data_IF_721149641352
#
_entry.id   IF_721149641352
#
_cell.length_a   1.000
_cell.length_b   1.000
_cell.length_c   1.000
_cell.angle_alpha   90.00
_cell.angle_beta   90.00
_cell.angle_gamma   90.00
#
_symmetry.space_group_name_H-M   'P 1'
#
loop_
_entity.id
_entity.type
_entity.pdbx_description
1 polymer ?
#
# COMPACT_ATOMS: atom_id res chain seq x y z
N UNK A 1 -22.00 22.62 14.70
CA UNK A 1 -21.85 22.48 13.08
C UNK A 1 -21.00 21.80 13.14
N UNK A 2 -20.80 20.74 12.59
CA UNK A 2 -20.02 19.55 11.97
C UNK A 2 -18.97 20.31 11.14
N UNK A 3 -17.86 20.17 10.84
CA UNK A 3 -16.94 21.10 10.25
C UNK A 3 -17.15 19.67 8.58
N UNK A 4 -17.62 20.20 7.78
CA UNK A 4 -17.06 19.22 6.34
C UNK A 4 -15.78 18.95 5.77
N UNK A 5 -15.74 17.78 5.28
CA UNK A 5 -14.01 17.16 5.40
C UNK A 5 -13.36 18.13 4.35
N UNK A 6 -13.84 18.57 3.38
CA UNK A 6 -13.40 19.82 2.47
C UNK A 6 -12.91 21.08 3.02
N UNK A 7 -13.73 21.41 4.50
CA UNK A 7 -13.24 22.35 4.98
C UNK A 7 -11.99 22.21 5.74
N UNK A 8 -11.61 20.99 6.59
CA UNK A 8 -10.87 20.47 7.09
C UNK A 8 -9.77 20.12 6.48
N UNK A 9 -9.87 19.01 5.29
CA UNK A 9 -8.52 19.33 4.04
C UNK A 9 -8.44 21.26 3.95
N UNK A 10 -9.17 21.50 3.94
CA UNK A 10 -8.57 22.85 3.09
C UNK A 10 -8.19 23.97 4.22
N UNK A 11 -8.20 23.78 5.92
CA UNK A 11 -7.67 24.16 6.70
C UNK A 11 -6.27 23.73 6.56
N UNK A 12 -6.11 22.51 6.67
CA UNK A 12 -4.49 22.03 6.34
C UNK A 12 -3.65 22.23 5.38
N UNK A 13 -4.34 22.50 4.10
CA UNK A 13 -3.64 22.72 2.89
C UNK A 13 -3.04 24.83 3.32
N UNK A 14 -4.03 25.10 3.81
CA UNK A 14 -3.49 26.92 4.09
C UNK A 14 -2.76 26.95 5.08
N UNK A 15 -2.96 25.99 5.91
CA UNK A 15 -1.54 25.78 7.55
C UNK A 15 -0.07 25.47 6.88
N UNK A 16 -0.12 24.28 6.27
CA UNK A 16 1.15 23.94 5.28
C UNK A 16 1.47 25.11 4.36
N UNK A 17 0.81 26.10 3.32
CA UNK A 17 1.33 26.79 2.72
C UNK A 17 1.89 28.07 3.73
N UNK A 18 1.02 28.20 4.62
CA UNK A 18 1.45 29.21 5.29
C UNK A 18 3.17 28.67 6.23
N UNK A 19 3.50 28.15 6.48
CA UNK A 19 4.37 26.96 7.29
C UNK A 19 5.75 27.40 5.52
N UNK A 20 5.21 26.53 4.30
CA UNK A 20 6.26 27.07 3.20
C UNK A 20 6.64 28.55 3.06
N UNK A 21 5.41 29.22 3.69
CA UNK A 21 6.01 30.90 3.36
C UNK A 21 5.12 31.27 2.22
N UNK A 22 4.19 30.52 1.48
CA UNK A 22 3.94 30.87 -0.06
C UNK A 22 2.66 31.53 0.52
N UNK A 23 2.30 32.20 -0.42
CA UNK A 23 0.85 33.14 -0.43
C UNK A 23 0.26 31.85 -1.35
N UNK A 24 -1.32 32.56 -1.33
CA UNK A 24 -2.37 31.93 -2.35
C UNK A 24 -2.04 31.62 -3.62
N UNK A 25 -1.48 32.76 -4.13
CA UNK A 25 -1.15 33.49 -5.91
C UNK A 25 -0.24 32.15 -5.83
N UNK A 26 0.83 32.26 -5.26
CA UNK A 26 2.28 31.31 -5.27
C UNK A 26 1.56 29.70 -5.48
N UNK A 27 0.76 29.37 -4.33
CA UNK A 27 0.71 28.03 -4.59
C UNK A 27 -0.25 27.78 -5.56
N UNK A 28 -1.14 28.53 -6.38
CA UNK A 28 -2.07 28.72 -7.63
C UNK A 28 -1.03 28.59 -8.16
N UNK A 29 0.04 29.18 -8.41
CA UNK A 29 0.98 29.30 -10.01
C UNK A 29 1.62 27.91 -9.83
N UNK A 30 2.00 27.32 -8.59
CA UNK A 30 3.00 25.89 -8.87
C UNK A 30 2.11 24.86 -8.96
N UNK A 31 0.86 24.61 -8.98
CA UNK A 31 -0.16 23.94 -8.99
C UNK A 31 -0.73 24.29 -10.66
N UNK A 32 -0.86 25.10 -10.91
CA UNK A 32 -1.49 25.49 -12.86
C UNK A 32 -3.03 25.92 -12.44
N UNK A 33 -3.04 26.41 -11.27
CA UNK A 33 -4.83 27.00 -11.05
C UNK A 33 -4.65 28.23 -10.51
N UNK A 34 -5.93 29.51 -10.95
CA UNK A 34 -5.49 30.43 -10.48
C UNK A 34 -5.67 30.82 -9.47
N UNK A 35 -6.04 32.16 -8.31
CA UNK A 35 -5.60 32.38 -6.90
C UNK A 35 -6.86 31.95 -6.42
N UNK A 36 -8.03 32.10 -7.07
CA UNK A 36 -9.61 31.82 -6.42
C UNK A 36 -9.79 30.97 -6.27
N UNK A 37 -9.11 29.72 -7.12
CA UNK A 37 -9.43 28.61 -6.62
C UNK A 37 -8.42 28.05 -5.61
N UNK A 38 -7.50 28.50 -5.07
CA UNK A 38 -7.07 28.48 -3.79
C UNK A 38 -8.09 28.52 -2.96
N UNK A 39 -8.34 29.96 -2.73
CA UNK A 39 -9.34 30.83 -2.05
C UNK A 39 -10.59 29.51 -1.64
N UNK A 40 -11.37 29.20 -2.75
CA UNK A 40 -12.30 28.19 -2.04
C UNK A 40 -11.64 27.55 -1.68
N UNK A 41 -10.68 26.70 -2.14
CA UNK A 41 -10.20 25.63 -1.43
C UNK A 41 -9.53 25.58 -0.44
N UNK A 42 -9.07 26.57 0.38
CA UNK A 42 -8.68 26.71 1.78
C UNK A 42 -9.65 27.39 2.18
N UNK A 43 -11.16 27.58 2.17
CA UNK A 43 -12.22 27.79 2.70
C UNK A 43 -13.92 26.65 2.94
N UNK A 44 -13.15 25.61 2.34
CA UNK A 44 -13.90 24.31 1.82
C UNK A 44 -14.76 24.83 1.00
N UNK A 45 -15.18 25.66 0.19
CA UNK A 45 -16.13 26.05 -0.65
C UNK A 45 -16.40 25.32 -1.93
N UNK A 46 -15.07 24.67 -2.29
CA UNK A 46 -14.57 23.66 -3.52
C UNK A 46 -14.32 22.56 -3.17
N UNK A 47 -14.87 21.74 -3.67
CA UNK A 47 -14.20 20.08 -3.54
C UNK A 47 -12.97 20.29 -3.96
N UNK A 48 -11.76 19.62 -3.32
CA UNK A 48 -10.32 19.30 -4.43
C UNK A 48 -10.01 17.81 -4.51
N UNK A 49 -10.05 17.73 -5.86
CA UNK A 49 -10.02 16.79 -6.49
C UNK A 49 -8.74 15.97 -5.83
N UNK A 50 -8.55 14.26 -5.93
CA UNK A 50 -7.21 14.11 -5.80
C UNK A 50 -6.49 13.89 -5.98
N UNK A 51 -6.49 14.08 -7.69
CA UNK A 51 -4.87 14.67 -8.09
C UNK A 51 -4.56 16.22 -8.13
N UNK A 52 -5.58 16.69 -7.68
CA UNK A 52 -5.42 18.19 -7.09
C UNK A 52 -4.74 18.27 -6.03
N UNK A 53 -5.36 17.25 -4.79
CA UNK A 53 -4.44 16.92 -3.67
C UNK A 53 -2.64 16.39 -3.94
N UNK A 54 -2.91 15.60 -5.14
CA UNK A 54 -1.24 14.71 -5.20
C UNK A 54 -0.75 16.11 -5.76
N UNK A 55 -1.09 17.33 -6.61
CA UNK A 55 -0.33 18.36 -7.08
C UNK A 55 -0.06 19.40 -6.04
N UNK A 56 -1.18 19.74 -5.16
CA UNK A 56 -0.85 20.23 -3.94
C UNK A 56 0.12 19.80 -2.62
N UNK A 57 0.37 18.56 -2.29
CA UNK A 57 1.13 17.98 -2.20
C UNK A 57 2.58 17.62 -2.07
N UNK A 58 2.92 17.45 -3.63
CA UNK A 58 3.90 17.66 -4.56
C UNK A 58 4.80 19.30 -4.39
N UNK A 59 3.76 20.12 -4.53
CA UNK A 59 4.34 21.85 -4.36
C UNK A 59 4.73 21.86 -3.23
N UNK A 60 3.83 21.71 -1.76
CA UNK A 60 4.50 22.00 -0.89
C UNK A 60 5.50 20.66 0.12
N UNK A 61 5.58 20.12 -1.05
CA UNK A 61 6.97 18.82 -0.29
C UNK A 61 6.27 18.48 1.02
N UNK A 62 5.16 17.94 0.67
CA UNK A 62 4.40 17.38 2.15
C UNK A 62 3.59 15.60 1.75
N UNK A 63 3.93 15.03 2.59
CA UNK A 63 2.94 13.73 2.69
C UNK A 63 1.35 13.68 2.14
N UNK A 64 0.73 12.81 1.13
CA UNK A 64 -0.46 13.12 1.25
C UNK A 64 -1.62 12.90 2.47
N UNK A 65 -0.93 12.06 3.26
CA UNK A 65 -1.23 11.31 4.67
C UNK A 65 -1.32 12.60 5.52
N UNK A 66 -0.58 13.76 5.55
CA UNK A 66 0.22 14.74 6.49
C UNK A 66 -2.04 16.22 5.85
N UNK A 67 -2.11 16.11 4.70
CA UNK A 67 -3.62 16.25 4.19
C UNK A 67 -5.02 15.78 4.86
N UNK A 68 -4.76 14.25 4.88
CA UNK A 68 -6.09 13.95 4.83
C UNK A 68 -6.39 13.38 6.42
N UNK A 69 -7.55 13.34 6.75
CA UNK A 69 -7.97 13.19 8.61
C UNK A 69 -7.62 11.78 8.32
N UNK A 70 -6.65 10.61 8.92
CA UNK A 70 -7.11 9.83 9.39
C UNK A 70 -8.65 9.48 9.91
N UNK A 71 -9.48 8.64 9.19
CA UNK A 71 -10.61 7.99 9.58
C UNK A 71 -9.80 7.15 10.98
N UNK A 72 -10.51 7.17 12.20
CA UNK A 72 -9.86 6.27 13.67
C UNK A 72 -11.76 5.37 13.34
N UNK A 73 -11.82 4.64 12.46
CA UNK A 73 -12.75 3.25 12.62
C UNK A 73 -12.12 2.23 12.08
N UNK A 74 -12.36 1.06 13.05
CA UNK A 74 -12.87 -0.53 12.71
C UNK A 74 -11.54 -1.50 12.90
N UNK A 75 -11.22 -1.61 13.66
CA UNK A 75 -10.77 -2.92 14.29
C UNK A 75 -11.64 -3.86 14.69
N UNK A 76 -11.76 -4.68 14.21
CA UNK A 76 -13.11 -6.00 14.78
C UNK A 76 -13.11 -6.77 13.21
N UNK A 77 -12.40 -8.16 13.52
CA UNK A 77 -12.82 -9.49 13.35
C UNK A 77 -11.94 -9.96 12.58
N UNK A 78 -10.53 -10.97 13.54
CA UNK A 78 -9.75 -11.72 12.96
C UNK A 78 -9.27 -12.30 14.61
N UNK A 79 -10.41 -13.08 15.20
CA UNK A 79 -10.22 -12.96 17.09
C UNK A 79 -9.62 -14.49 17.50
N UNK A 80 -9.61 -15.40 16.51
CA UNK A 80 -9.35 -16.53 17.25
C UNK A 80 -7.51 -17.00 17.64
N UNK A 81 -6.94 -16.48 16.39
CA UNK A 81 -5.44 -16.82 16.60
C UNK A 81 -4.58 -15.51 16.87
N UNK A 82 -5.25 -14.20 17.02
CA UNK A 82 -4.96 -12.73 16.98
C UNK A 82 -5.09 -13.03 18.65
N UNK A 83 -6.15 -13.30 19.28
CA UNK A 83 -6.04 -13.51 20.91
C UNK A 83 -5.32 -14.60 21.11
N UNK A 84 -4.95 -15.81 20.45
CA UNK A 84 -4.10 -16.67 21.36
C UNK A 84 -2.63 -15.94 21.01
N UNK A 85 -2.06 -15.28 20.35
CA UNK A 85 -0.74 -14.36 20.25
C UNK A 85 -0.65 -13.40 21.34
N UNK A 86 -1.84 -12.51 21.21
CA UNK A 86 -2.85 -11.75 22.25
C UNK A 86 -2.22 -12.06 23.75
N UNK A 87 -2.83 -13.40 23.75
CA UNK A 87 -2.59 -14.29 25.08
C UNK A 87 -0.78 -14.18 25.48
N UNK A 88 -0.17 -14.86 24.64
CA UNK A 88 0.82 -15.33 25.01
C UNK A 88 2.13 -13.80 25.30
N UNK A 89 1.70 -12.51 24.31
CA UNK A 89 2.10 -11.31 24.61
C UNK A 89 1.46 -10.72 25.77
N UNK A 90 0.61 -11.30 26.23
CA UNK A 90 0.27 -10.63 27.83
C UNK A 90 0.80 -11.67 28.54
N UNK A 91 1.24 -12.49 28.71
CA UNK A 91 2.42 -13.06 29.52
C UNK A 91 3.68 -12.39 29.72
N UNK A 92 4.53 -12.14 29.16
CA UNK A 92 5.31 -11.16 28.86
C UNK A 92 5.64 -10.13 29.83
N UNK A 93 5.90 -10.35 31.19
CA UNK A 93 5.56 -8.91 32.07
C UNK A 93 6.87 -7.89 32.06
N UNK A 94 7.56 -8.26 31.49
CA UNK A 94 8.58 -7.32 30.79
C UNK A 94 8.22 -6.32 29.66
N UNK A 95 7.70 -5.08 30.15
CA UNK A 95 7.49 -4.17 28.88
C UNK A 95 8.92 -3.77 27.79
N UNK A 96 9.64 -3.95 27.59
CA UNK A 96 11.03 -4.10 27.09
C UNK A 96 11.00 -5.03 26.13
N UNK A 97 10.58 -6.21 26.45
CA UNK A 97 10.67 -7.54 26.17
C UNK A 97 9.20 -7.58 24.85
N UNK A 98 8.52 -6.77 25.49
CA UNK A 98 7.07 -6.57 24.72
C UNK A 98 6.99 -5.74 23.22
N UNK A 99 7.92 -4.89 23.66
CA UNK A 99 8.60 -3.82 22.37
C UNK A 99 9.41 -4.59 21.39
N UNK A 100 10.50 -5.15 21.95
CA UNK A 100 11.49 -6.15 21.28
C UNK A 100 10.18 -6.82 20.38
N UNK A 101 9.54 -7.89 21.27
CA UNK A 101 8.59 -8.78 20.22
C UNK A 101 8.31 -8.41 19.27
N UNK A 102 7.32 -7.10 19.38
CA UNK A 102 6.55 -6.55 18.41
C UNK A 102 7.77 -5.73 17.12
N UNK A 103 8.71 -4.76 17.97
CA UNK A 103 9.58 -4.68 16.25
C UNK A 103 9.72 -6.15 15.78
N UNK A 104 9.79 -7.19 16.33
CA UNK A 104 10.58 -8.65 15.73
C UNK A 104 9.62 -8.83 14.85
N UNK A 105 8.57 -9.14 15.12
CA UNK A 105 7.22 -9.12 14.15
C UNK A 105 6.74 -8.60 13.02
N UNK A 106 6.89 -7.43 13.34
CA UNK A 106 6.75 -6.35 12.41
C UNK A 106 7.29 -6.65 11.53
N UNK A 107 8.65 -6.83 12.01
CA UNK A 107 10.09 -6.32 11.02
C UNK A 107 9.78 -7.65 9.95
N UNK A 108 9.65 -9.45 10.53
CA UNK A 108 9.68 -10.49 9.99
C UNK A 108 8.27 -10.13 8.94
N UNK A 109 7.56 -9.66 9.39
CA UNK A 109 6.20 -9.49 8.06
C UNK A 109 6.12 -8.73 7.17
N UNK A 110 6.84 -7.25 7.16
CA UNK A 110 7.58 -6.48 5.98
C UNK A 110 8.82 -7.17 5.49
N UNK A 111 9.46 -7.65 6.17
CA UNK A 111 10.41 -8.50 5.08
C UNK A 111 10.34 -9.67 4.48
N UNK A 112 9.28 -10.18 5.06
CA UNK A 112 8.73 -11.24 3.87
C UNK A 112 7.72 -11.21 3.15
N UNK A 113 6.69 -9.90 3.24
CA UNK A 113 5.91 -9.12 2.12
C UNK A 113 6.55 -8.77 1.04
N UNK A 114 7.81 -8.04 1.21
CA UNK A 114 8.57 -7.37 0.17
C UNK A 114 9.43 -8.25 -0.07
N UNK A 115 10.13 -9.51 0.16
CA UNK A 115 10.55 -10.01 -0.29
C UNK A 115 10.19 -11.64 -1.35
N UNK A 116 9.11 -11.69 -1.27
CA UNK A 116 8.33 -12.35 -1.87
C UNK A 116 7.71 -11.69 -3.25
N UNK A 117 7.60 -10.18 -2.84
CA UNK A 117 7.24 -9.27 -4.28
C UNK A 117 8.40 -9.36 -4.98
N UNK A 118 9.61 -9.28 -4.55
CA UNK A 118 10.67 -8.66 -5.11
C UNK A 118 11.14 -10.02 -6.25
N UNK A 119 10.76 -10.96 -5.51
CA UNK A 119 10.78 -12.32 -6.15
C UNK A 119 10.21 -12.85 -7.19
N UNK A 120 8.42 -12.53 -7.23
CA UNK A 120 7.55 -12.98 -8.09
C UNK A 120 7.82 -11.52 -9.17
N UNK A 121 8.13 -10.20 -9.29
CA UNK A 121 8.73 -9.56 -10.13
C UNK A 121 9.94 -10.17 -10.70
N UNK A 122 11.18 -10.59 -10.25
CA UNK A 122 12.40 -11.03 -11.07
C UNK A 122 11.57 -12.20 -11.63
N UNK A 123 10.93 -13.13 -11.76
CA UNK A 123 10.56 -14.43 -12.14
C UNK A 123 9.87 -13.89 -13.77
N UNK A 124 8.40 -12.75 -13.45
CA UNK A 124 7.76 -12.26 -14.04
C UNK A 124 8.29 -11.54 -15.28
N UNK A 125 9.20 -10.77 -14.94
CA UNK A 125 10.39 -10.20 -16.09
C UNK A 125 11.18 -11.23 -16.93
N UNK A 126 11.40 -12.44 -16.13
CA UNK A 126 12.25 -13.31 -17.02
C UNK A 126 11.17 -14.01 -18.13
N UNK A 127 10.11 -14.39 -17.64
CA UNK A 127 8.75 -14.76 -18.39
C UNK A 127 8.36 -14.24 -19.85
N UNK A 128 8.30 -12.69 -19.41
CA UNK A 128 8.01 -11.82 -20.09
C UNK A 128 9.16 -11.69 -21.67
N UNK A 129 10.31 -12.10 -20.90
CA UNK A 129 11.75 -12.17 -21.85
C UNK A 129 11.61 -13.04 -22.66
N UNK A 130 11.42 -14.21 -21.90
CA UNK A 130 11.59 -15.76 -22.72
C UNK A 130 10.68 -15.55 -23.74
N UNK A 131 9.44 -14.82 -23.70
CA UNK A 131 8.25 -14.52 -25.24
C UNK A 131 7.02 -14.82 -24.58
N UNK A 132 6.83 -15.24 -23.42
CA UNK A 132 5.42 -15.90 -22.70
C UNK A 132 4.56 -14.50 -22.62
N UNK A 133 3.35 -14.39 -22.98
CA UNK A 133 2.10 -13.27 -22.43
C UNK A 133 2.09 -13.28 -21.50
N UNK A 134 2.01 -11.91 -21.62
CA UNK A 134 1.82 -10.94 -19.95
C UNK A 134 0.83 -11.36 -19.06
N UNK A 135 -0.33 -11.51 -20.27
CA UNK A 135 -1.81 -12.14 -19.55
C UNK A 135 -1.66 -13.35 -18.65
N UNK A 136 -0.88 -14.74 -19.22
CA UNK A 136 -0.87 -15.27 -18.76
C UNK A 136 0.04 -15.76 -17.51
N UNK A 137 1.03 -14.65 -17.49
CA UNK A 137 2.62 -14.56 -16.70
C UNK A 137 1.59 -13.24 -15.76
N UNK A 138 0.72 -12.54 -15.90
CA UNK A 138 0.14 -11.68 -14.58
C UNK A 138 -0.85 -12.84 -13.92
N UNK A 139 -1.83 -13.60 -14.49
CA UNK A 139 -2.70 -14.73 -14.13
C UNK A 139 -2.23 -15.20 -13.21
N UNK A 140 -0.79 -16.45 -13.64
CA UNK A 140 -0.57 -17.22 -12.78
C UNK A 140 0.55 -16.78 -11.71
N UNK A 141 1.31 -15.99 -11.47
CA UNK A 141 2.37 -15.11 -11.00
C UNK A 141 1.48 -14.31 -9.39
N UNK A 142 -0.18 -14.15 -9.85
CA UNK A 142 -0.78 -13.09 -9.55
C UNK A 142 -0.25 -11.83 -8.97
N UNK A 143 0.45 -11.10 -10.39
CA UNK A 143 0.94 -9.88 -10.05
C UNK A 143 -0.41 -9.33 -11.48
N UNK A 144 -0.05 -7.70 -11.42
CA UNK A 144 -0.87 -7.15 -11.97
C UNK A 144 0.04 -6.84 -13.77
N UNK A 145 -0.98 -6.85 -14.66
CA UNK A 145 0.04 -6.83 -15.76
C UNK A 145 0.97 -5.84 -16.07
N UNK A 146 0.88 -4.55 -15.40
CA UNK A 146 1.47 -3.52 -15.47
C UNK A 146 2.80 -3.89 -14.66
N UNK A 147 2.86 -4.95 -13.31
CA UNK A 147 4.37 -4.79 -12.94
C UNK A 147 5.45 -6.11 -13.97
N UNK A 148 4.33 -6.61 -14.82
CA UNK A 148 5.14 -7.32 -15.43
C UNK A 148 5.68 -6.53 -16.99
N UNK A 149 5.44 -5.23 -17.54
CA UNK A 149 5.49 -4.47 -18.54
C UNK A 149 6.99 -3.25 -17.61
N UNK A 150 7.93 -3.48 -18.55
CA UNK A 150 8.57 -2.00 -18.48
C UNK A 150 7.45 -0.47 -19.35
N UNK A 151 6.83 0.05 -18.72
CA UNK A 151 6.72 1.44 -18.80
C UNK A 151 5.16 1.85 -19.15
N UNK A 152 5.07 3.42 -18.71
CA UNK A 152 4.40 4.51 -18.30
C UNK A 152 3.05 4.30 -16.95
N UNK A 153 3.68 4.83 -16.30
CA UNK A 153 2.77 5.54 -15.10
C UNK A 153 1.16 5.48 -15.74
N UNK A 154 0.32 4.74 -15.44
CA UNK A 154 -1.23 4.40 -15.52
C UNK A 154 -1.46 5.91 -15.08
N UNK A 155 -2.55 6.56 -14.80
CA UNK A 155 -3.35 7.85 -14.18
C UNK A 155 -3.68 7.73 -13.27
N UNK A 156 -3.22 8.12 -11.79
CA UNK A 156 -3.12 7.91 -10.24
C UNK A 156 -4.65 7.25 -10.61
N UNK A 157 -5.70 7.53 -10.87
CA UNK A 157 -7.14 7.00 -10.55
C UNK A 157 -7.12 5.69 -11.04
N UNK A 158 -6.12 5.34 -12.15
CA UNK A 158 -6.18 3.51 -12.32
C UNK A 158 -5.70 3.05 -11.48
N UNK A 159 -4.63 3.99 -10.12
CA UNK A 159 -4.04 3.21 -9.43
C UNK A 159 -4.71 2.67 -8.37
N UNK A 160 -5.39 3.85 -7.91
CA UNK A 160 -6.51 3.68 -6.63
C UNK A 160 -7.50 2.78 -6.97
N UNK A 161 -8.05 2.90 -8.03
CA UNK A 161 -8.89 1.86 -9.13
C UNK A 161 -8.47 0.22 -8.85
N UNK A 162 -7.38 0.42 -8.88
CA UNK A 162 -6.46 -1.34 -8.51
C UNK A 162 -6.83 -1.75 -7.43
N UNK A 163 -6.04 -0.85 -6.14
CA UNK A 163 -6.35 -0.87 -4.83
C UNK A 163 -8.12 -1.11 -4.68
N UNK A 164 -8.77 -0.46 -4.92
CA UNK A 164 -9.97 -0.54 -4.69
C UNK A 164 -10.84 -2.05 -4.71
N UNK A 165 -10.18 -2.65 -6.65
CA UNK A 165 -10.44 -3.67 -6.69
C UNK A 165 -9.61 -4.67 -6.13
N UNK A 166 -8.71 -4.75 -5.55
CA UNK A 166 -7.97 -5.84 -4.28
C UNK A 166 -8.53 -5.95 -3.58
N UNK A 167 -8.77 -4.97 -2.67
CA UNK A 167 -9.72 -5.00 -1.36
C UNK A 167 -11.29 -5.48 -1.07
N UNK A 168 -11.67 -4.66 -2.42
CA UNK A 168 -12.87 -5.70 -2.76
C UNK A 168 -12.85 -7.50 -2.91
N UNK A 169 -12.30 -8.16 -3.51
CA UNK A 169 -11.18 -9.20 -3.90
C UNK A 169 -11.11 -9.91 -2.74
N UNK A 170 -10.46 -9.08 -1.75
CA UNK A 170 -10.07 -9.80 0.16
C UNK A 170 -11.66 -9.95 0.42
N UNK A 171 -12.34 -9.21 0.44
CA UNK A 171 -13.62 -9.09 0.86
C UNK A 171 -14.94 -10.23 0.45
N UNK A 172 -14.17 -10.73 -0.21
CA UNK A 172 -15.22 -11.82 -1.67
C UNK A 172 -16.31 -11.08 -1.80
N UNK A 173 -16.31 -9.15 -1.82
CA UNK A 173 -17.31 -8.33 -2.70
C UNK A 173 -17.74 -8.73 -4.20
N UNK A 174 -18.53 -8.75 -5.05
CA UNK A 174 -18.50 -8.39 -6.63
C UNK A 174 -18.99 -6.99 -6.54
N UNK A 175 -18.89 -6.61 -7.80
CA UNK A 175 -18.50 -4.74 -8.31
C UNK A 175 -20.11 -4.52 -7.79
N UNK A 176 -21.39 -5.23 -7.79
CA UNK A 176 -23.24 -5.19 -7.38
C UNK A 176 -22.80 -5.01 -5.76
N UNK A 177 -21.98 -5.67 -5.06
CA UNK A 177 -22.22 -5.80 -3.56
C UNK A 177 -21.44 -4.50 -3.42
N UNK A 178 -20.17 -4.22 -3.90
CA UNK A 178 -19.96 -3.27 -2.95
C UNK A 178 -20.73 -1.92 -3.55
N UNK A 179 -21.18 -1.91 -4.75
CA UNK A 179 -22.41 -0.83 -5.37
C UNK A 179 -23.12 -0.65 -4.00
N UNK A 180 -24.00 -2.12 -3.86
CA UNK A 180 -25.12 -1.90 -2.67
C UNK A 180 -24.63 -1.24 -1.21
N UNK A 181 -23.56 -1.71 -0.80
CA UNK A 181 -22.82 -1.38 0.56
C UNK A 181 -22.51 0.16 0.28
N UNK A 182 -22.33 0.63 -0.86
CA UNK A 182 -21.96 2.45 -0.95
C UNK A 182 -23.41 2.78 -1.31
N UNK A 183 -24.48 2.15 -1.42
CA UNK A 183 -25.62 3.03 -2.12
C UNK A 183 -25.02 3.15 -3.99
N UNK A 184 -24.62 2.57 -4.31
CA UNK A 184 -24.17 3.61 -5.51
C UNK A 184 -24.61 2.72 -6.53
N UNK A 185 -24.31 2.44 -7.83
CA UNK A 185 -24.34 1.57 -9.31
C UNK A 185 -23.04 0.33 -9.42
N UNK A 186 -23.58 -0.43 -9.97
CA UNK A 186 -22.44 -1.33 -10.42
C UNK A 186 -21.40 -0.87 -11.73
N UNK A 187 -21.72 0.13 -12.41
CA UNK A 187 -21.09 0.56 -13.00
C UNK A 187 -20.05 1.96 -12.47
N UNK A 188 -20.74 2.60 -11.93
CA UNK A 188 -20.04 4.06 -10.99
C UNK A 188 -18.84 2.89 -10.71
N UNK A 189 -18.73 1.70 -9.19
CA UNK A 189 -17.77 1.12 -9.13
C UNK A 189 -16.82 0.55 -10.28
N UNK A 190 -17.23 -0.26 -11.15
CA UNK A 190 -16.76 -0.37 -12.33
C UNK A 190 -15.58 0.67 -12.92
N UNK A 191 -16.30 2.01 -13.45
CA UNK A 191 -15.31 2.86 -13.64
C UNK A 191 -14.42 3.64 -12.84
N UNK A 192 -15.08 3.48 -11.41
CA UNK A 192 -13.35 3.55 -10.46
C UNK A 192 -12.57 2.89 -10.43
N UNK A 193 -13.09 1.50 -10.13
CA UNK A 193 -11.91 0.44 -10.84
C UNK A 193 -10.86 0.43 -11.64
N UNK A 194 -11.09 1.26 -12.53
CA UNK A 194 -10.51 1.28 -14.31
C UNK A 194 -10.11 2.40 -14.44
N UNK A 195 -10.31 3.52 -13.24
CA UNK A 195 -9.67 4.74 -13.35
C UNK A 195 -10.68 5.68 -14.31
N UNK A 196 -11.84 5.17 -15.20
CA UNK A 196 -12.31 5.70 -16.12
C UNK A 196 -12.71 7.27 -15.56
N UNK A 197 -12.83 7.48 -14.06
CA UNK A 197 -13.72 8.50 -13.69
C UNK A 197 -12.92 8.89 -12.95
N UNK A 198 -12.77 9.72 -11.95
CA UNK A 198 -12.12 10.60 -10.89
C UNK A 198 -12.93 10.20 -10.02
N UNK A 199 -12.56 9.28 -8.80
CA UNK A 199 -13.10 9.04 -7.67
C UNK A 199 -13.00 10.25 -6.43
N UNK A 200 -14.24 10.48 -6.17
CA UNK A 200 -14.15 12.10 -5.50
C UNK A 200 -13.57 11.35 -3.31
N UNK A 201 -12.75 12.23 -2.80
CA UNK A 201 -12.65 12.13 -1.26
C UNK A 201 -13.41 11.39 -0.83
N UNK A 202 -14.77 12.03 -0.73
CA UNK A 202 -15.63 11.83 -0.08
C UNK A 202 -16.42 10.18 -0.40
N UNK A 203 -16.19 9.98 -1.44
CA UNK A 203 -16.83 8.37 -2.42
C UNK A 203 -15.82 7.79 -1.64
N UNK A 204 -13.98 7.94 -1.55
CA UNK A 204 -13.13 7.26 -0.67
C UNK A 204 -13.14 6.65 0.71
N UNK A 205 -14.02 7.78 1.34
CA UNK A 205 -13.80 7.68 2.45
C UNK A 205 -15.05 6.19 2.65
N UNK A 206 -16.26 6.78 2.11
CA UNK A 206 -17.58 5.71 1.99
C UNK A 206 -16.62 4.55 1.47
N UNK A 207 -15.87 4.26 0.38
CA UNK A 207 -15.66 2.75 0.04
C UNK A 207 -14.69 2.10 1.29
N UNK A 208 -13.96 2.99 2.26
CA UNK A 208 -12.60 2.44 3.07
C UNK A 208 -13.38 1.79 4.33
N UNK A 209 -14.75 3.17 4.80
CA UNK A 209 -15.36 2.35 5.88
C UNK A 209 -16.41 1.01 4.48
N UNK A 210 -16.88 0.87 3.74
CA UNK A 210 -17.51 -0.26 2.98
C UNK A 210 -16.60 -1.81 3.25
N UNK A 211 -15.02 -1.33 2.96
CA UNK A 211 -14.11 -2.19 2.78
C UNK A 211 -13.92 -2.66 3.90
N UNK A 212 -14.04 -2.02 5.19
CA UNK A 212 -13.71 -1.42 6.61
C UNK A 212 -11.92 -1.85 6.67
N UNK A 213 -11.45 -0.94 5.70
CA UNK A 213 -9.84 -0.33 5.34
C UNK A 213 -9.52 1.06 6.26
N UNK A 214 -8.40 1.54 6.40
CA UNK A 214 -7.79 2.62 6.25
C UNK A 214 -8.07 3.45 5.06
N UNK A 215 -8.22 4.17 4.62
CA UNK A 215 -8.41 5.27 3.60
C UNK A 215 -6.94 5.20 2.84
N UNK A 216 -5.76 5.78 3.88
CA UNK A 216 -4.27 5.32 3.47
C UNK A 216 -4.30 4.26 2.84
N UNK A 217 -5.17 3.04 2.52
CA UNK A 217 -4.84 1.99 1.91
C UNK A 217 -5.26 1.96 0.64
N UNK A 218 -5.93 2.94 0.41
CA UNK A 218 -6.10 3.06 -1.15
C UNK A 218 -5.48 4.28 -1.59
N UNK A 219 -4.93 4.67 -0.96
CA UNK A 219 -3.83 6.30 -1.62
C UNK A 219 -2.39 5.82 -2.04
N UNK A 220 -1.82 6.23 -2.93
CA UNK A 220 -0.65 6.00 -3.70
C UNK A 220 0.24 6.42 -3.05
N UNK A 221 1.54 6.52 -2.43
CA UNK A 221 2.77 7.37 -2.46
C UNK A 221 3.65 7.63 -3.87
N UNK A 222 3.76 8.64 -4.62
CA UNK A 222 4.28 9.00 -5.61
C UNK A 222 5.66 9.44 -4.97
N UNK A 223 6.44 8.33 -4.58
CA UNK A 223 7.87 8.48 -4.66
C UNK A 223 8.83 8.14 -6.04
N UNK A 224 9.47 9.44 -6.11
CA UNK A 224 10.80 9.45 -7.35
C UNK A 224 11.15 9.28 -5.93
N UNK A 225 12.03 7.91 -6.18
CA UNK A 225 12.98 7.61 -5.44
C UNK A 225 13.03 7.19 -3.53
N UNK A 226 13.39 5.98 -3.85
CA UNK A 226 13.80 5.82 -2.29
C UNK A 226 12.91 6.59 -0.79
N UNK A 227 12.03 5.89 -0.80
CA UNK A 227 11.37 5.70 0.71
C UNK A 227 10.53 4.49 1.10
N UNK A 228 10.99 3.58 1.73
CA UNK A 228 10.86 2.82 2.60
C UNK A 228 10.57 3.53 3.76
N UNK A 229 9.18 4.55 3.93
CA UNK A 229 9.05 4.91 5.20
C UNK A 229 7.30 5.45 5.21
N UNK A 230 6.99 4.56 5.45
CA UNK A 230 5.89 4.92 6.63
C UNK A 230 6.11 3.75 7.68
N UNK A 231 6.59 2.42 7.58
CA UNK A 231 6.72 2.02 8.18
C UNK A 231 8.15 1.54 9.01
N UNK A 232 9.07 2.20 8.45
CA UNK A 232 10.44 2.32 8.76
C UNK A 232 10.53 3.36 10.17
N UNK A 233 10.39 4.62 9.97
CA UNK A 233 10.22 5.88 10.53
C UNK A 233 9.69 5.31 12.42
N UNK A 234 8.24 4.55 12.24
CA UNK A 234 8.03 4.14 13.17
C UNK A 234 8.77 3.05 13.88
N UNK A 235 9.47 2.10 13.22
CA UNK A 235 10.33 1.25 14.31
C UNK A 235 11.59 1.59 14.54
N UNK A 236 11.69 2.81 13.87
CA UNK A 236 13.31 3.62 13.88
C UNK A 236 12.75 4.34 15.47
N UNK A 237 11.50 4.85 15.51
CA UNK A 237 11.46 5.69 16.96
C UNK A 237 11.42 4.67 18.21
N UNK A 238 10.31 3.26 18.04
CA UNK A 238 10.26 2.04 19.09
C UNK A 238 11.32 1.75 19.40
N UNK A 239 12.37 1.25 18.23
CA UNK A 239 13.72 1.11 18.38
C UNK A 239 14.61 1.97 19.64
N UNK A 240 14.29 3.35 19.54
CA UNK A 240 15.34 4.48 20.36
C UNK A 240 14.43 4.53 21.47
N UNK A 241 13.08 4.03 21.89
CA UNK A 241 12.32 3.83 23.14
C UNK A 241 13.08 2.97 23.90
N UNK A 242 13.36 1.75 23.45
CA UNK A 242 14.52 0.92 24.11
C UNK A 242 15.41 1.45 25.38
N UNK A 243 15.60 1.14 26.18
CA UNK A 243 16.13 1.95 27.22
C UNK A 243 17.73 0.97 27.39
N UNK A 244 17.81 -0.41 27.39
CA UNK A 244 18.78 -1.21 27.70
C UNK A 244 19.72 -1.01 26.01
N UNK A 245 20.64 -0.67 26.20
CA UNK A 245 22.15 -0.64 25.29
C UNK A 245 22.20 -2.00 24.99
N UNK A 246 22.25 -3.50 25.69
CA UNK A 246 22.49 -4.97 25.44
C UNK A 246 21.04 -5.23 24.94
N UNK A 247 19.92 -5.41 25.01
CA UNK A 247 18.83 -5.50 24.38
C UNK A 247 18.41 -4.73 22.87
N UNK A 248 19.06 -3.77 22.71
CA UNK A 248 19.16 -2.44 21.08
C UNK A 248 20.14 -3.62 20.59
N UNK A 249 21.29 -3.97 20.99
CA UNK A 249 22.30 -4.63 20.05
C UNK A 249 22.04 -6.00 20.06
N UNK A 250 21.37 -6.81 21.02
CA UNK A 250 20.76 -8.01 20.23
C UNK A 250 19.87 -8.59 19.34
N UNK A 251 18.74 -7.44 19.68
CA UNK A 251 17.76 -6.40 18.23
C UNK A 251 18.49 -6.83 17.21
N UNK A 252 19.13 -5.89 17.01
CA UNK A 252 20.22 -5.55 15.50
C UNK A 252 20.83 -7.26 14.95
N UNK A 253 21.52 -8.04 16.09
CA UNK A 253 21.84 -8.96 15.93
C UNK A 253 21.11 -9.67 15.19
N UNK A 254 20.33 -10.42 16.11
CA UNK A 254 18.65 -10.98 15.49
C UNK A 254 18.01 -10.51 14.41
N UNK A 255 18.06 -9.06 14.53
CA UNK A 255 17.57 -8.80 12.88
C UNK A 255 18.24 -9.23 11.42
N UNK A 256 19.42 -9.09 12.18
CA UNK A 256 20.88 -9.14 10.92
C UNK A 256 20.74 -10.66 10.67
N UNK A 257 20.93 -11.74 11.65
CA UNK A 257 21.17 -13.17 11.49
C UNK A 257 19.47 -13.61 10.75
N UNK A 258 18.90 -13.09 11.27
CA UNK A 258 17.25 -13.74 11.10
C UNK A 258 16.81 -12.84 9.56
N UNK A 259 17.30 -11.83 8.58
CA UNK A 259 17.04 -11.80 7.79
C UNK A 259 17.69 -12.35 6.61
N UNK A 260 19.21 -12.49 6.94
CA UNK A 260 19.91 -13.52 5.26
C UNK A 260 18.96 -14.80 5.91
N UNK A 261 18.92 -15.70 6.70
CA UNK A 261 18.25 -17.10 6.61
C UNK A 261 16.78 -17.16 5.92
N UNK A 262 15.97 -16.28 6.97
CA UNK A 262 14.75 -15.78 6.39
C UNK A 262 14.11 -15.66 4.47
N UNK A 263 15.06 -14.65 4.68
CA UNK A 263 14.98 -14.25 3.08
C UNK A 263 15.34 -15.29 1.97
N UNK A 264 16.39 -15.96 2.04
CA UNK A 264 16.47 -17.38 1.17
C UNK A 264 15.77 -18.27 1.37
N UNK A 265 15.11 -18.67 2.33
CA UNK A 265 13.90 -19.73 2.39
C UNK A 265 12.48 -18.87 1.91
N UNK A 266 12.22 -17.82 2.20
CA UNK A 266 11.02 -17.26 1.58
C UNK A 266 11.16 -16.61 0.23
N UNK A 267 12.32 -16.90 -0.39
CA UNK A 267 12.37 -16.69 -2.01
C UNK A 267 12.68 -18.32 -2.62
N UNK A 268 12.76 -19.26 -1.76
CA UNK A 268 12.88 -20.83 -2.54
C UNK A 268 11.08 -20.66 -2.29
N UNK A 269 10.50 -21.03 -1.19
CA UNK A 269 9.57 -21.26 -0.82
C UNK A 269 8.58 -20.41 -1.48
N UNK A 270 8.26 -19.28 -1.83
CA UNK A 270 7.74 -18.48 -3.32
C UNK A 270 8.68 -18.95 -4.55
N UNK A 271 9.55 -19.00 -4.45
CA UNK A 271 9.65 -19.74 -6.15
C UNK A 271 9.20 -20.75 -6.60
N UNK A 272 8.81 -22.27 -5.85
CA UNK A 272 8.14 -22.85 -5.72
C UNK A 272 6.89 -22.82 -6.13
N UNK A 273 6.04 -22.20 -5.67
CA UNK A 273 4.92 -21.68 -4.93
C UNK A 273 4.94 -21.34 -6.66
N UNK A 274 4.89 -20.25 -6.97
CA UNK A 274 5.27 -19.33 -8.62
C UNK A 274 5.42 -20.29 -9.57
N UNK A 275 6.15 -21.32 -9.53
CA UNK A 275 6.36 -22.91 -10.59
C UNK A 275 5.18 -23.27 -10.08
N UNK A 276 4.81 -23.92 -9.69
CA UNK A 276 3.54 -24.59 -10.12
C UNK A 276 2.52 -24.35 -10.41
N UNK A 277 2.25 -22.45 -10.07
CA UNK A 277 1.07 -21.98 -10.65
C UNK A 277 1.29 -21.85 -12.01
N UNK A 278 2.55 -21.98 -12.04
CA UNK A 278 2.66 -21.16 -13.67
C UNK A 278 2.52 -22.88 -14.61
N UNK A 279 2.77 -23.89 -13.99
CA UNK A 279 2.66 -25.74 -14.35
C UNK A 279 1.15 -25.80 -14.41
N UNK A 280 0.34 -25.43 -13.55
CA UNK A 280 -0.99 -25.63 -13.23
C UNK A 280 -1.68 -24.13 -14.88
N UNK A 281 -0.78 -23.03 -15.26
CA UNK A 281 -1.42 -22.28 -16.12
C UNK A 281 -0.78 -22.45 -17.60
N UNK A 282 -0.38 -24.43 -17.33
CA UNK A 282 0.00 -24.60 -18.82
C UNK A 282 1.40 -24.15 -19.45
N UNK A 283 2.17 -23.81 -18.58
CA UNK A 283 3.63 -22.99 -19.19
C UNK A 283 4.65 -24.53 -19.50
N UNK A 284 5.54 -24.57 -19.80
CA UNK A 284 6.30 -25.41 -20.25
C UNK A 284 7.50 -25.53 -19.17
N UNK A 285 7.14 -26.79 -18.70
CA UNK A 285 8.26 -26.84 -17.86
C UNK A 285 9.98 -26.61 -17.80
N UNK A 286 10.18 -26.71 -19.15
CA UNK A 286 11.42 -26.47 -19.45
C UNK A 286 11.78 -24.63 -19.42
N UNK A 287 11.04 -24.04 -19.67
CA UNK A 287 10.53 -22.19 -19.78
C UNK A 287 10.71 -21.81 -18.18
N UNK A 288 9.84 -22.63 -17.22
CA UNK A 288 10.15 -22.58 -15.66
C UNK A 288 11.48 -22.62 -15.30
N UNK A 289 11.76 -24.01 -15.90
CA UNK A 289 13.62 -25.14 -14.88
C UNK A 289 14.39 -23.51 -15.43
N UNK A 290 13.97 -22.91 -16.47
CA UNK A 290 15.77 -21.96 -16.67
C UNK A 290 15.21 -20.60 -16.45
N UNK A 291 14.07 -20.14 -16.15
CA UNK A 291 13.63 -18.92 -15.09
C UNK A 291 13.93 -18.60 -13.82
N UNK A 292 13.19 -19.86 -13.29
CA UNK A 292 13.18 -19.93 -11.59
C UNK A 292 14.46 -20.42 -11.25
N UNK A 293 15.34 -21.34 -11.22
CA UNK A 293 16.51 -21.65 -11.34
C UNK A 293 16.59 -22.48 -10.20
N UNK A 294 15.15 -23.37 -10.37
CA UNK A 294 14.90 -24.51 -9.78
C UNK A 294 15.18 -26.31 -10.52
N UNK A 295 15.20 -27.21 -9.30
CA UNK A 295 15.33 -28.65 -10.12
C UNK A 295 13.78 -29.28 -10.68
N UNK A 296 14.16 -30.37 -11.18
CA UNK A 296 12.90 -30.96 -11.85
C UNK A 296 11.92 -31.31 -10.83
N UNK A 297 12.53 -32.14 -9.76
CA UNK A 297 12.05 -33.18 -8.78
C UNK A 297 11.31 -31.72 -7.69
N UNK A 298 11.79 -30.54 -7.24
CA UNK A 298 11.19 -29.55 -6.78
C UNK A 298 9.57 -29.03 -7.39
N UNK A 299 9.42 -29.38 -8.87
CA UNK A 299 8.19 -28.56 -9.71
C UNK A 299 7.00 -29.31 -9.49
N UNK A 300 7.09 -30.72 -9.96
CA UNK A 300 6.50 -31.98 -9.50
C UNK A 300 5.39 -32.51 -8.79
#
# INVERSE_FOLDING_TARGET
>A
MEKSLDCEVGEKVKNWRLERGYTQKDLAEKIGVKYWVILQYEKGNRRISIERLYAITEALSISITDLIPISKSCLEDEGEEILNLVREYKKINDQELRKMFCLLTNFVQISEKSSKKAEKIKIAKGLVKAGVSVDIVSQAIGLSADECIEEKVGSIYCQIGKKIKEWRLVREYTQKDLAEKMNTTRDEISNYEQGRTAVPLDKLYEMAEALSINITDLLIEKDEGSTVENELPDLIKEYKEIESQELRNALIKSLFEGMHICEEKVRKAERIKVAKDLVKGGISIDIILQIVGLSADQIA
#
